data_IF_848737975687
#
_entry.id   IF_848737975687
#
_cell.length_a   1.000
_cell.length_b   1.000
_cell.length_c   1.000
_cell.angle_alpha   90.00
_cell.angle_beta   90.00
_cell.angle_gamma   90.00
#
_symmetry.space_group_name_H-M   'P 1'
#
loop_
_entity.id
_entity.type
_entity.pdbx_description
1 polymer ?
#
# COMPACT_ATOMS: atom_id res chain seq x y z
N UNK A 1 9.61 8.51 -2.47
CA UNK A 1 8.43 8.59 -1.31
C UNK A 1 7.71 7.84 -1.73
N UNK A 2 7.11 6.99 -0.02
CA UNK A 2 6.08 5.62 -0.46
C UNK A 2 4.22 6.10 -0.95
N UNK A 3 4.26 7.58 -0.73
CA UNK A 3 3.15 7.53 -1.61
C UNK A 3 3.14 8.92 -2.35
N UNK A 4 2.54 9.40 -3.71
CA UNK A 4 2.42 10.66 -3.83
C UNK A 4 2.00 11.92 -3.09
N UNK A 5 0.39 11.32 -2.68
CA UNK A 5 -0.12 12.40 -1.82
C UNK A 5 -0.19 12.98 -0.38
N UNK A 6 1.61 12.46 -0.02
CA UNK A 6 2.19 12.30 1.31
C UNK A 6 3.19 13.12 1.19
N UNK A 7 3.57 14.39 2.03
CA UNK A 7 4.39 14.76 1.75
C UNK A 7 4.94 15.19 2.99
N UNK A 8 5.64 15.20 3.84
CA UNK A 8 6.47 15.45 5.18
C UNK A 8 6.64 17.16 5.29
N UNK A 9 6.05 17.61 6.11
CA UNK A 9 6.60 18.97 6.52
C UNK A 9 7.56 19.28 7.19
N UNK A 10 8.77 19.97 6.49
CA UNK A 10 10.41 20.34 6.67
C UNK A 10 11.18 19.98 5.33
N UNK A 11 10.34 18.98 4.52
CA UNK A 11 11.41 18.19 3.31
C UNK A 11 11.57 19.48 2.00
N UNK A 12 12.66 19.53 1.74
CA UNK A 12 12.89 20.54 0.22
C UNK A 12 12.32 20.22 -0.72
N UNK A 13 11.11 20.11 -1.56
CA UNK A 13 11.05 19.51 -2.82
C UNK A 13 11.57 20.47 -3.72
N UNK A 14 12.08 20.37 -4.91
CA UNK A 14 12.13 20.69 -6.02
C UNK A 14 11.12 20.43 -7.15
N UNK A 15 10.34 22.16 -7.29
CA UNK A 15 9.35 21.65 -7.88
C UNK A 15 9.91 22.63 -9.48
N UNK A 16 10.15 21.62 -10.41
CA UNK A 16 10.28 21.74 -12.07
C UNK A 16 9.77 23.04 -12.11
N UNK A 17 10.05 23.87 -13.11
CA UNK A 17 9.70 25.01 -13.65
C UNK A 17 8.55 24.73 -14.95
N UNK A 18 7.77 25.77 -15.80
CA UNK A 18 6.84 24.91 -16.54
C UNK A 18 7.24 24.03 -17.76
N UNK A 19 6.67 23.07 -17.53
CA UNK A 19 7.29 21.57 -18.52
C UNK A 19 6.48 21.82 -19.82
N UNK A 20 6.75 21.21 -20.67
CA UNK A 20 5.98 20.88 -22.15
C UNK A 20 4.80 19.67 -21.41
N UNK A 21 5.04 19.18 -21.30
CA UNK A 21 4.43 17.49 -21.05
C UNK A 21 4.72 17.07 -19.38
N UNK A 22 3.61 18.02 -18.78
CA UNK A 22 3.27 17.90 -17.15
C UNK A 22 2.93 16.24 -16.87
N UNK A 23 3.18 15.12 -16.26
CA UNK A 23 2.84 13.90 -15.86
C UNK A 23 2.17 14.24 -14.26
N UNK A 24 0.43 14.08 -14.74
CA UNK A 24 0.40 14.39 -13.15
C UNK A 24 -0.62 13.41 -12.56
N UNK A 25 -0.45 12.26 -13.04
CA UNK A 25 -1.21 11.03 -13.13
C UNK A 25 -0.50 9.60 -12.94
N UNK A 26 0.65 9.52 -13.47
CA UNK A 26 1.05 8.45 -13.63
C UNK A 26 1.54 7.55 -12.15
N UNK A 27 1.83 8.48 -11.06
CA UNK A 27 1.84 8.30 -9.54
C UNK A 27 1.25 7.93 -8.71
N UNK A 28 -0.36 8.36 -9.20
CA UNK A 28 -1.39 8.70 -8.61
C UNK A 28 -1.87 7.17 -8.48
N UNK A 29 -3.00 6.60 -7.40
CA UNK A 29 -3.35 5.27 -6.95
C UNK A 29 -4.59 5.29 -7.54
N UNK A 30 -5.31 4.94 -8.77
CA UNK A 30 -6.59 5.31 -9.37
C UNK A 30 -7.22 4.21 -8.71
N UNK A 31 -8.47 3.91 -8.75
CA UNK A 31 -9.67 2.34 -8.34
C UNK A 31 -9.26 2.21 -10.16
N UNK A 32 -9.26 0.48 -9.64
CA UNK A 32 -9.25 -0.61 -10.15
C UNK A 32 -10.46 -0.77 -10.77
N UNK A 33 -11.67 -1.49 -11.52
CA UNK A 33 -12.41 -2.34 -11.71
C UNK A 33 -12.61 -3.45 -11.15
N UNK A 34 -10.91 -4.33 -11.02
CA UNK A 34 -10.51 -5.62 -10.56
C UNK A 34 -9.88 -5.40 -9.86
N UNK A 35 -10.92 -5.84 -8.90
CA UNK A 35 -10.56 -5.74 -6.89
C UNK A 35 -10.74 -6.98 -6.59
N UNK A 36 -9.75 -7.79 -5.55
CA UNK A 36 -10.15 -9.02 -4.75
C UNK A 36 -10.67 -8.86 -3.95
N UNK A 37 -11.73 -9.89 -3.25
CA UNK A 37 -12.10 -10.30 -2.16
C UNK A 37 -11.13 -10.33 -1.08
N UNK A 38 -9.73 -10.92 -1.16
CA UNK A 38 -9.02 -11.09 -0.23
C UNK A 38 -7.51 -11.05 -0.52
N UNK A 39 -6.56 -10.64 0.08
CA UNK A 39 -5.37 -10.27 -0.19
C UNK A 39 -4.71 -11.68 -0.26
N UNK A 40 -3.66 -12.11 -1.80
CA UNK A 40 -2.65 -12.67 -1.84
C UNK A 40 -1.57 -12.69 -0.75
N UNK A 41 -1.13 -13.69 -0.34
CA UNK A 41 0.52 -13.99 0.46
C UNK A 41 0.21 -13.06 1.89
N UNK A 42 0.41 -11.82 1.91
CA UNK A 42 -0.21 -10.90 3.18
C UNK A 42 0.20 -9.51 2.61
N UNK A 43 0.70 -8.90 3.59
CA UNK A 43 0.74 -9.21 5.39
C UNK A 43 -0.69 -9.34 5.69
N UNK A 44 -1.06 -10.01 7.01
CA UNK A 44 -2.66 -10.07 7.74
C UNK A 44 -3.28 -8.68 8.63
N UNK A 45 -1.77 -7.83 9.08
CA UNK A 45 -2.29 -6.57 9.56
C UNK A 45 -1.71 -5.80 8.61
N UNK A 46 -2.56 -4.46 9.07
CA UNK A 46 -1.94 -3.20 8.07
C UNK A 46 -1.76 -1.83 9.59
N UNK A 47 -0.36 -1.40 9.82
CA UNK A 47 -1.11 -0.40 10.62
C UNK A 47 -1.27 0.82 9.92
N UNK A 48 -1.86 1.60 10.07
CA UNK A 48 -2.53 2.81 9.56
C UNK A 48 -1.63 3.90 9.93
N UNK A 49 -1.53 4.80 8.27
CA UNK A 49 -1.07 5.72 8.10
C UNK A 49 -1.85 7.29 8.15
N UNK A 50 -1.00 8.08 8.19
CA UNK A 50 -2.17 9.66 8.28
C UNK A 50 -2.59 10.25 7.16
N UNK A 51 -3.94 10.24 7.22
CA UNK A 51 -5.24 10.56 6.38
C UNK A 51 -6.09 8.56 5.55
N UNK A 52 -5.33 8.33 6.28
CA UNK A 52 -5.44 6.87 5.75
C UNK A 52 -7.14 6.65 6.32
N UNK A 53 -8.32 6.64 5.29
CA UNK A 53 -9.33 5.84 5.34
C UNK A 53 -9.78 4.18 5.29
N UNK A 54 -10.77 3.96 5.17
CA UNK A 54 -11.13 2.02 5.24
C UNK A 54 -10.80 2.23 3.83
N UNK A 55 -11.25 3.08 2.50
CA UNK A 55 -11.89 3.44 1.34
C UNK A 55 -10.16 3.12 0.58
N UNK A 56 -9.25 4.39 1.00
CA UNK A 56 -8.19 4.36 0.71
C UNK A 56 -7.29 3.10 1.47
N UNK A 57 -7.34 2.44 2.15
CA UNK A 57 -6.30 1.02 2.39
C UNK A 57 -7.23 0.48 1.72
N UNK A 58 -8.10 0.03 1.18
CA UNK A 58 -8.85 -0.90 0.07
C UNK A 58 -8.11 -0.71 -1.03
N UNK A 59 -8.18 0.37 -1.15
CA UNK A 59 -7.31 1.00 -2.74
C UNK A 59 -6.30 0.48 -2.96
N UNK A 60 -5.15 1.03 -1.55
CA UNK A 60 -3.83 0.26 -1.52
C UNK A 60 -3.44 -0.85 -1.95
N UNK A 61 -4.45 -1.81 -1.19
CA UNK A 61 -4.46 -3.70 -1.32
C UNK A 61 -5.04 -4.24 -2.60
N UNK A 62 -5.55 -2.95 -3.63
CA UNK A 62 -6.29 -3.24 -4.45
C UNK A 62 -7.42 -4.74 -4.07
N UNK A 63 -8.02 -4.30 -2.53
CA UNK A 63 -9.40 -5.14 -2.53
C UNK A 63 -11.07 -4.48 -2.35
N UNK A 64 -11.88 -5.31 -2.34
CA UNK A 64 -13.33 -4.71 -2.50
C UNK A 64 -13.20 -3.96 -1.31
N UNK A 65 -14.13 -2.92 -0.81
CA UNK A 65 -13.84 -2.65 0.46
C UNK A 65 -15.01 -3.32 1.01
N UNK A 66 -15.78 -3.98 0.28
CA UNK A 66 -17.03 -4.73 1.21
C UNK A 66 -16.31 -5.98 1.96
N UNK A 67 -15.11 -6.25 0.96
CA UNK A 67 -14.09 -7.47 1.72
C UNK A 67 -13.48 -6.91 3.24
N UNK A 68 -13.76 -5.93 3.71
CA UNK A 68 -13.76 -5.52 5.06
C UNK A 68 -14.87 -5.64 6.02
N UNK A 69 -14.74 -6.83 6.93
CA UNK A 69 -16.03 -6.73 7.63
C UNK A 69 -16.16 -5.70 8.51
N UNK A 70 -17.58 -5.35 8.47
CA UNK A 70 -18.04 -4.38 9.85
C UNK A 70 -17.30 -4.24 11.12
N UNK A 71 -16.88 -5.41 11.46
CA UNK A 71 -16.32 -5.61 12.80
C UNK A 71 -14.65 -5.00 12.90
N UNK A 72 -14.14 -5.31 11.87
CA UNK A 72 -12.74 -4.76 11.52
C UNK A 72 -13.05 -2.69 11.68
N UNK A 73 -14.43 -2.52 10.57
CA UNK A 73 -14.25 -1.10 10.80
C UNK A 73 -14.62 -0.40 12.33
N UNK A 74 -15.62 -1.20 12.51
CA UNK A 74 -16.07 -0.37 14.10
C UNK A 74 -14.71 -0.37 15.28
N UNK A 75 -14.03 -1.87 15.13
CA UNK A 75 -13.14 -1.88 15.88
C UNK A 75 -11.63 -0.83 15.58
N UNK A 76 -11.58 -0.15 14.77
CA UNK A 76 -11.32 1.10 13.98
C UNK A 76 -11.57 2.25 14.37
N UNK A 77 -12.36 2.40 15.62
CA UNK A 77 -13.16 3.56 15.77
C UNK A 77 -13.96 4.56 15.09
N UNK A 78 -14.16 4.12 13.87
CA UNK A 78 -14.90 4.90 12.70
C UNK A 78 -16.27 4.33 12.20
N UNK A 79 -16.73 5.23 11.88
CA UNK A 79 -18.36 4.94 11.95
C UNK A 79 -18.79 5.03 10.13
N UNK A 80 -17.77 5.26 9.60
CA UNK A 80 -18.00 5.17 7.87
C UNK A 80 -16.51 4.30 7.37
N UNK A 81 -16.53 4.22 6.07
CA UNK A 81 -15.08 3.66 5.44
C UNK A 81 -14.62 4.97 4.97
N UNK A 82 -15.27 6.22 4.88
CA UNK A 82 -14.46 7.76 4.40
C UNK A 82 -13.87 8.33 5.69
N UNK A 83 -14.41 8.09 6.58
CA UNK A 83 -13.76 8.61 7.77
C UNK A 83 -12.29 8.89 8.00
N UNK A 84 -11.71 9.21 8.39
CA UNK A 84 -10.52 9.27 8.82
C UNK A 84 -9.95 8.61 10.29
N UNK A 85 -9.22 7.27 9.57
CA UNK A 85 -9.01 6.45 10.70
C UNK A 85 -7.55 7.34 11.51
N UNK A 86 -7.19 6.84 12.65
CA UNK A 86 -6.18 7.17 13.72
C UNK A 86 -5.50 6.65 13.22
N UNK A 87 -4.17 7.39 12.58
CA UNK A 87 -2.92 6.73 12.69
C UNK A 87 -1.89 5.44 13.62
N UNK A 88 -1.57 4.92 13.15
CA UNK A 88 -0.72 3.66 14.12
C UNK A 88 -1.83 3.12 14.75
N UNK A 89 -3.18 3.06 14.13
CA UNK A 89 -4.12 2.13 15.06
C UNK A 89 -3.82 0.91 13.80
N UNK A 90 -4.07 -0.38 13.92
CA UNK A 90 -4.11 -1.86 13.96
C UNK A 90 -5.18 -2.59 12.95
N UNK A 91 -4.85 -2.87 11.68
CA UNK A 91 -6.40 -2.88 11.09
C UNK A 91 -5.87 -4.41 10.25
N UNK A 92 -7.38 -5.74 10.76
CA UNK A 92 -6.53 -6.26 10.11
C UNK A 92 -7.51 -7.03 8.81
N UNK A 93 -6.72 -7.45 7.68
CA UNK A 93 -6.42 -7.48 6.43
C UNK A 93 -7.29 -9.00 5.96
N UNK A 94 -8.33 -9.51 5.03
CA UNK A 94 -8.91 -10.81 4.62
C UNK A 94 -8.04 -10.86 3.93
N UNK A 95 -7.00 -12.52 4.31
CA UNK A 95 -6.25 -13.02 3.34
C UNK A 95 -7.02 -14.33 2.40
N UNK A 96 -6.41 -14.21 1.49
CA UNK A 96 -6.48 -15.69 1.12
C UNK A 96 -6.11 -16.97 0.45
N UNK A 97 -6.39 -18.29 0.94
CA UNK A 97 -5.70 -19.89 1.46
C UNK A 97 -6.76 -20.70 0.28
N UNK A 98 -5.42 -21.07 -0.22
CA UNK A 98 -3.81 -20.72 -0.10
C UNK A 98 -3.00 -19.96 -1.06
N UNK A 99 -2.16 -19.00 -0.56
CA UNK A 99 -1.64 -18.12 -1.07
C UNK A 99 -0.95 -17.58 -0.96
N UNK A 100 0.74 -17.28 -1.69
CA UNK A 100 1.92 -16.73 -1.18
C UNK A 100 2.30 -15.45 -1.90
N UNK A 101 3.38 -14.79 -1.40
CA UNK A 101 4.68 -13.89 -2.20
C UNK A 101 5.92 -14.40 -2.16
N UNK A 102 6.90 -14.13 -2.81
CA UNK A 102 8.58 -14.29 -2.29
C UNK A 102 8.61 -13.11 -1.78
N UNK A 103 9.21 -12.85 -0.82
CA UNK A 103 9.79 -11.87 -0.14
C UNK A 103 11.09 -11.48 -0.04
N UNK A 104 11.81 -10.33 -0.78
CA UNK A 104 13.11 -10.17 -0.63
C UNK A 104 13.41 -8.64 -0.37
N UNK A 105 14.58 -8.38 0.22
CA UNK A 105 14.96 -7.10 0.55
C UNK A 105 16.05 -6.67 -0.90
N UNK A 106 15.45 -5.26 -1.07
CA UNK A 106 15.69 -4.50 -2.41
C UNK A 106 16.36 -2.95 -1.92
N UNK A 107 17.50 -2.57 -2.39
CA UNK A 107 18.28 -1.24 -1.98
C UNK A 107 17.31 -0.21 -2.86
N UNK A 108 16.70 0.44 -2.37
CA UNK A 108 14.99 1.72 -3.02
C UNK A 108 16.19 2.67 -3.55
N UNK A 109 16.35 3.20 -4.56
CA UNK A 109 17.05 4.49 -5.15
C UNK A 109 16.31 5.34 -5.13
N UNK A 110 15.20 4.93 -6.14
CA UNK A 110 13.91 6.14 -6.90
C UNK A 110 13.19 5.63 -7.46
N UNK A 111 11.83 6.42 -6.85
CA UNK A 111 10.30 6.66 -7.44
C UNK A 111 9.17 6.02 -6.37
N UNK A 112 8.23 5.45 -6.27
CA UNK A 112 6.97 5.66 -5.67
C UNK A 112 6.69 4.24 -4.96
N UNK A 113 5.83 3.87 -4.18
CA UNK A 113 5.33 1.89 -4.10
C UNK A 113 4.29 1.71 -5.27
N UNK A 114 4.03 2.66 -6.33
CA UNK A 114 3.36 2.21 -7.16
C UNK A 114 3.97 1.62 -8.22
N UNK A 115 5.01 1.96 -8.37
CA UNK A 115 6.64 1.68 -9.66
C UNK A 115 6.88 0.44 -9.20
N UNK A 116 6.86 0.16 -7.48
CA UNK A 116 7.20 -0.90 -7.31
C UNK A 116 6.11 -2.12 -7.09
N UNK A 117 5.17 -1.71 -6.72
CA UNK A 117 3.53 -2.44 -7.00
C UNK A 117 3.87 -3.26 -8.24
N UNK A 118 3.66 -2.58 -9.30
CA UNK A 118 3.60 -2.87 -10.21
C UNK A 118 5.25 -3.64 -11.10
N UNK A 119 6.14 -3.58 -10.99
CA UNK A 119 7.70 -4.14 -11.15
C UNK A 119 7.82 -5.46 -10.73
N UNK A 120 7.04 -5.41 -9.46
CA UNK A 120 7.15 -6.71 -8.33
C UNK A 120 5.80 -7.23 -8.50
N UNK A 121 4.58 -7.08 -9.13
CA UNK A 121 3.68 -8.12 -9.24
C UNK A 121 3.09 -8.10 -7.73
N UNK A 122 2.93 -7.02 -6.79
CA UNK A 122 2.78 -6.63 -5.33
C UNK A 122 1.58 -5.80 -5.61
N UNK A 123 0.99 -4.80 -4.31
CA UNK A 123 -0.19 -4.28 -4.40
C UNK A 123 1.29 -2.77 -3.72
N UNK A 124 0.33 -1.52 -3.33
CA UNK A 124 0.75 -0.55 -2.57
C UNK A 124 0.25 -1.12 -1.17
N UNK A 125 -0.37 -1.23 -0.38
CA UNK A 125 -0.79 -1.74 0.71
C UNK A 125 -0.02 -2.67 1.44
N UNK A 126 0.34 -3.61 0.08
CA UNK A 126 1.27 -4.80 0.58
C UNK A 126 3.03 -3.83 1.15
N UNK A 127 3.35 -3.11 -0.07
CA UNK A 127 4.24 -2.55 0.49
C UNK A 127 4.60 -1.88 1.66
N UNK A 128 3.51 -1.15 2.35
CA UNK A 128 3.76 -0.28 3.18
C UNK A 128 3.24 -1.24 4.10
N UNK A 129 2.87 -2.40 4.02
CA UNK A 129 2.90 -3.01 5.43
C UNK A 129 3.89 -3.70 5.70
N UNK A 130 4.37 -4.38 4.94
CA UNK A 130 5.62 -5.02 5.29
C UNK A 130 7.02 -3.86 5.23
N UNK A 131 7.07 -2.67 4.94
CA UNK A 131 7.76 -1.32 5.43
C UNK A 131 6.93 -0.02 6.71
N UNK A 132 6.55 -0.77 6.94
CA UNK A 132 5.72 -0.11 8.24
C UNK A 132 6.88 1.14 8.98
N UNK A 133 6.57 2.52 8.57
CA UNK A 133 7.45 3.62 9.19
C UNK A 133 8.16 4.23 7.87
N UNK A 134 8.80 3.28 6.71
CA UNK A 134 9.55 4.22 5.80
C UNK A 134 9.02 5.42 5.56
N UNK A 135 9.25 6.40 5.10
CA UNK A 135 8.40 7.76 5.06
C UNK A 135 9.33 8.14 3.66
N UNK A 136 10.49 8.64 3.38
CA UNK A 136 10.97 8.70 2.23
C UNK A 136 12.66 8.56 1.96
N UNK A 137 13.29 8.58 0.97
CA UNK A 137 14.78 7.75 0.40
C UNK A 137 15.26 9.64 0.58
N UNK A 138 16.48 9.18 0.54
CA UNK A 138 17.74 10.29 0.20
C UNK A 138 18.20 10.01 -1.48
N UNK A 139 18.51 11.05 -1.86
CA UNK A 139 18.87 11.16 -3.14
C UNK A 139 20.34 11.13 -2.83
N UNK A 140 21.20 10.48 -2.21
CA UNK A 140 22.31 9.88 -1.71
C UNK A 140 22.41 8.35 -1.61
N UNK A 141 23.28 7.86 -2.41
CA UNK A 141 22.65 6.57 -2.16
C UNK A 141 23.35 5.60 -1.24
N UNK A 142 23.92 5.85 -0.56
CA UNK A 142 24.47 5.51 0.70
C UNK A 142 23.79 5.33 2.20
N UNK A 143 22.97 6.61 1.68
CA UNK A 143 21.58 6.72 2.82
C UNK A 143 20.29 6.10 2.10
N UNK A 144 20.69 5.96 1.10
CA UNK A 144 19.57 4.96 0.26
C UNK A 144 18.45 3.32 1.11
N UNK A 145 17.37 3.88 1.45
CA UNK A 145 16.42 2.48 2.34
C UNK A 145 16.64 1.57 1.74
N UNK A 146 17.16 0.11 2.79
CA UNK A 146 16.57 -1.50 2.10
C UNK A 146 15.25 -1.28 2.31
N UNK A 147 14.21 -1.77 1.21
CA UNK A 147 13.16 -1.82 1.40
C UNK A 147 12.37 -3.88 1.35
N UNK A 148 12.04 -4.31 2.20
CA UNK A 148 11.29 -5.41 2.34
C UNK A 148 10.29 -5.59 1.14
N UNK A 149 10.54 -6.35 -0.25
CA UNK A 149 9.88 -6.38 -1.63
C UNK A 149 8.64 -7.79 -1.53
N UNK A 150 7.47 -7.78 -1.00
CA UNK A 150 6.84 -8.74 -1.24
C UNK A 150 6.92 -9.18 -3.33
N UNK A 151 7.17 -9.77 -3.74
CA UNK A 151 7.14 -10.23 -5.08
C UNK A 151 5.94 -11.25 -5.42
N UNK A 152 5.45 -11.51 -6.52
CA UNK A 152 4.47 -12.68 -7.13
C UNK A 152 3.52 -12.97 -6.44
N UNK A 153 3.01 -11.82 -5.94
CA UNK A 153 1.20 -12.37 -4.86
C UNK A 153 0.43 -12.98 -5.42
N UNK A 154 0.15 -14.55 -5.36
CA UNK A 154 -0.93 -14.87 -6.43
C UNK A 154 -1.48 -15.90 -5.37
N UNK A 155 -2.29 -16.70 -5.83
CA UNK A 155 -3.31 -18.37 -5.14
C UNK A 155 -2.02 -19.32 -5.63
N UNK A 156 -1.75 -20.49 -5.24
CA UNK A 156 -1.33 -21.41 -5.11
C UNK A 156 -2.28 -22.15 -5.76
N UNK A 157 -3.77 -22.20 -5.56
CA UNK A 157 -4.51 -23.03 -6.01
C UNK A 157 -6.22 -22.59 -6.76
N UNK A 158 -6.63 -23.30 -7.32
CA UNK A 158 -7.66 -22.34 -7.80
C UNK A 158 -8.98 -22.43 -6.42
N UNK A 159 -8.73 -23.36 -5.85
CA UNK A 159 -10.18 -23.61 -4.58
C UNK A 159 -9.41 -22.77 -3.28
N UNK A 160 -10.13 -21.31 -3.60
CA UNK A 160 -9.30 -20.37 -2.64
C UNK A 160 -10.54 -20.10 -1.43
N UNK A 161 -9.79 -20.17 -0.16
CA UNK A 161 -10.83 -19.57 1.07
C UNK A 161 -10.44 -18.50 1.73
N UNK A 162 -11.27 -17.11 2.25
CA UNK A 162 -11.14 -16.26 2.94
C UNK A 162 -10.78 -16.71 4.38
N UNK A 163 -9.50 -16.09 4.90
CA UNK A 163 -9.46 -16.23 6.31
C UNK A 163 -8.94 -14.38 6.77
N UNK A 164 -9.50 -14.34 7.88
CA UNK A 164 -9.40 -12.87 8.84
C UNK A 164 -9.41 -13.47 10.62
#
# INVERSE_FOLDING_TARGET
>A
MPDAEYIDAGFVLIIPAEVCNPDNESCLLTASDDTTSCLYGGPHTYTTVRNDTVTKIALKFNIDVSAISADVISGLGVSSVDEIITAGSLMKLPQCSPSECSVQPIQFKYGVYKDLAEKYNSTVGQLFGFNTGYRYSSSIESLSPVLTIPMNCRPTSDNITIIS
#
